data_IF_128662263075
#
_entry.id   IF_128662263075
#
_cell.length_a   1.000
_cell.length_b   1.000
_cell.length_c   1.000
_cell.angle_alpha   90.00
_cell.angle_beta   90.00
_cell.angle_gamma   90.00
#
_symmetry.space_group_name_H-M   'P 1'
#
loop_
_entity.id
_entity.type
_entity.pdbx_description
1 polymer ?
#
# COMPACT_ATOMS: atom_id res chain seq x y z
N UNK A 1 -2.52 -3.00 -28.07
CA UNK A 1 -2.03 -3.97 -28.44
C UNK A 1 -3.48 -4.70 -27.34
N UNK A 2 -3.56 -6.25 -27.87
CA UNK A 2 -4.81 -6.85 -27.71
C UNK A 2 -4.13 -7.78 -25.93
N UNK A 3 -4.84 -7.96 -24.83
CA UNK A 3 -4.72 -8.91 -24.12
C UNK A 3 -4.17 -10.06 -24.51
N UNK A 4 -2.85 -10.42 -23.71
CA UNK A 4 -2.52 -11.60 -24.35
C UNK A 4 -3.31 -13.57 -23.68
N UNK A 5 -3.75 -12.78 -22.58
CA UNK A 5 -4.73 -13.96 -22.58
C UNK A 5 -6.05 -14.13 -23.40
N UNK A 6 -6.53 -13.26 -23.46
CA UNK A 6 -7.81 -13.80 -24.35
C UNK A 6 -8.17 -12.99 -25.69
N UNK A 7 -7.03 -12.39 -26.06
CA UNK A 7 -6.99 -12.08 -27.49
C UNK A 7 -8.29 -11.05 -27.88
N UNK A 8 -8.82 -10.73 -26.83
CA UNK A 8 -10.34 -10.03 -27.66
C UNK A 8 -10.61 -8.40 -27.30
N UNK A 9 -9.69 -8.46 -26.01
CA UNK A 9 -9.96 -6.80 -25.65
C UNK A 9 -8.38 -6.32 -25.45
N UNK A 10 -8.21 -5.46 -25.77
CA UNK A 10 -7.55 -4.06 -25.48
C UNK A 10 -6.72 -4.14 -24.25
N UNK A 11 -5.47 -4.38 -24.23
CA UNK A 11 -4.80 -4.22 -23.40
C UNK A 11 -4.19 -3.41 -22.07
N UNK A 12 -5.22 -3.06 -21.21
CA UNK A 12 -5.21 -1.68 -20.32
C UNK A 12 -4.26 -2.21 -18.81
N UNK A 13 -4.10 -3.37 -18.42
CA UNK A 13 -3.14 -3.91 -17.47
C UNK A 13 -2.05 -4.12 -17.82
N UNK A 14 -0.97 -3.47 -16.90
CA UNK A 14 0.31 -3.99 -16.44
C UNK A 14 1.02 -4.48 -15.62
N UNK A 15 1.19 -5.88 -15.62
CA UNK A 15 1.52 -6.55 -14.38
C UNK A 15 2.94 -6.90 -14.70
N UNK A 16 3.82 -6.62 -13.82
CA UNK A 16 5.07 -6.74 -13.83
C UNK A 16 5.08 -7.85 -12.36
N UNK A 17 5.82 -9.17 -12.56
CA UNK A 17 6.40 -9.92 -11.34
C UNK A 17 7.41 -9.97 -11.19
N UNK A 18 8.51 -10.04 -10.35
CA UNK A 18 9.72 -10.50 -10.00
C UNK A 18 9.82 -11.78 -8.93
N UNK A 19 9.59 -12.89 -9.33
CA UNK A 19 10.13 -13.99 -7.91
C UNK A 19 11.53 -14.90 -9.07
N UNK A 20 12.30 -15.16 -7.63
CA UNK A 20 13.14 -15.51 -7.77
C UNK A 20 14.40 -14.81 -8.57
N UNK A 21 14.45 -13.63 -8.25
CA UNK A 21 15.05 -12.81 -9.22
C UNK A 21 14.84 -12.94 -11.22
N UNK A 22 13.67 -13.70 -11.29
CA UNK A 22 12.95 -13.76 -13.09
C UNK A 22 12.16 -12.65 -13.17
N UNK A 23 12.29 -11.55 -13.41
CA UNK A 23 10.99 -10.63 -14.19
C UNK A 23 10.22 -11.10 -15.02
N UNK A 24 8.82 -10.84 -14.74
CA UNK A 24 7.79 -11.17 -16.08
C UNK A 24 7.30 -10.19 -16.15
N UNK A 25 6.28 -9.73 -17.63
CA UNK A 25 5.87 -8.92 -17.77
C UNK A 25 4.55 -9.87 -18.90
N UNK A 26 3.18 -8.87 -18.32
CA UNK A 26 2.03 -9.33 -19.03
C UNK A 26 1.37 -8.28 -19.12
N UNK A 27 0.58 -7.39 -20.35
CA UNK A 27 -0.42 -6.99 -20.75
C UNK A 27 -1.99 -7.89 -20.70
N UNK A 28 -2.69 -7.42 -19.94
CA UNK A 28 -4.12 -7.53 -19.54
C UNK A 28 -5.30 -7.21 -20.22
N UNK A 29 -6.11 -6.94 -20.17
CA UNK A 29 -7.62 -6.40 -20.09
C UNK A 29 -7.72 -6.40 -19.01
N UNK A 30 -8.62 -5.36 -18.04
CA UNK A 30 -8.88 -5.57 -16.91
C UNK A 30 -9.64 -6.63 -16.24
N UNK A 31 -10.52 -7.62 -17.63
CA UNK A 31 -11.27 -8.87 -16.57
C UNK A 31 -10.49 -9.39 -16.32
N UNK A 32 -9.41 -10.31 -17.50
CA UNK A 32 -8.61 -11.07 -17.31
C UNK A 32 -7.42 -10.71 -15.61
N UNK A 33 -7.10 -9.91 -15.68
CA UNK A 33 -6.67 -9.25 -14.61
C UNK A 33 -7.34 -9.34 -13.62
N UNK A 34 -8.45 -9.10 -13.00
CA UNK A 34 -9.22 -9.45 -11.94
C UNK A 34 -9.52 -11.00 -11.77
N UNK A 35 -9.56 -11.73 -12.97
CA UNK A 35 -10.02 -13.42 -13.14
C UNK A 35 -8.80 -14.25 -12.44
N UNK A 36 -7.65 -13.48 -12.84
CA UNK A 36 -6.32 -14.00 -12.71
C UNK A 36 -5.45 -13.82 -10.74
N UNK A 37 -6.51 -12.90 -10.47
CA UNK A 37 -5.80 -12.39 -8.84
C UNK A 37 -5.32 -11.22 -9.08
N UNK A 38 -4.61 -10.59 -10.43
CA UNK A 38 -3.64 -9.79 -10.14
C UNK A 38 -3.51 -8.82 -10.32
N UNK A 39 -5.24 -8.17 -10.01
CA UNK A 39 -5.79 -7.18 -8.98
C UNK A 39 -5.88 -7.22 -7.53
N UNK A 40 -5.55 -8.51 -6.44
CA UNK A 40 -5.97 -8.69 -5.51
C UNK A 40 -4.90 -7.95 -4.88
N UNK A 41 -3.66 -8.16 -5.54
CA UNK A 41 -2.32 -7.61 -4.76
C UNK A 41 -2.63 -5.77 -4.82
N UNK A 42 -3.51 -5.03 -5.67
CA UNK A 42 -3.99 -3.86 -5.89
C UNK A 42 -4.96 -3.43 -4.95
N UNK A 43 -5.77 -4.75 -4.66
CA UNK A 43 -7.16 -4.64 -3.81
C UNK A 43 -7.11 -5.19 -2.50
N UNK A 44 -6.35 -4.25 -1.62
CA UNK A 44 -5.93 -4.58 -0.05
C UNK A 44 -7.64 -4.63 0.50
N UNK A 45 -8.24 -5.48 1.13
CA UNK A 45 -8.16 -5.33 2.34
C UNK A 45 -7.06 -6.35 3.48
N UNK A 46 -6.59 -7.21 2.84
CA UNK A 46 -5.53 -8.64 4.05
C UNK A 46 -4.72 -8.20 4.31
N UNK A 47 -3.77 -6.95 3.67
CA UNK A 47 -2.69 -5.94 3.82
C UNK A 47 -3.09 -4.91 5.07
N UNK A 48 -4.13 -4.30 5.18
CA UNK A 48 -4.50 -3.17 5.78
C UNK A 48 -4.43 -3.53 7.66
N UNK A 49 -5.49 -4.73 7.74
CA UNK A 49 -5.90 -5.06 9.08
C UNK A 49 -4.33 -5.60 9.65
N UNK A 50 -3.83 -6.50 9.23
CA UNK A 50 -2.77 -7.47 9.81
C UNK A 50 -1.63 -6.61 10.04
N UNK A 51 -1.37 -5.53 9.51
CA UNK A 51 -0.40 -4.61 9.84
C UNK A 51 -0.53 -3.33 10.51
N UNK A 52 -2.10 -2.63 10.69
CA UNK A 52 -2.73 -2.37 11.27
C UNK A 52 -2.69 -2.32 12.79
N UNK A 53 -3.01 -3.92 13.04
CA UNK A 53 -3.17 -4.67 14.56
C UNK A 53 -1.73 -4.85 15.51
N UNK A 54 -1.09 -5.10 14.41
CA UNK A 54 0.29 -5.25 14.48
C UNK A 54 1.24 -3.95 14.76
N UNK A 55 0.79 -2.58 14.51
CA UNK A 55 1.38 -0.94 14.89
C UNK A 55 0.57 -1.21 16.31
N UNK A 56 -1.12 -1.59 16.55
CA UNK A 56 -1.64 -1.34 17.81
C UNK A 56 -1.47 -1.96 19.21
N UNK A 57 -0.57 -3.75 18.68
CA UNK A 57 -0.36 -4.43 19.74
C UNK A 57 1.07 -3.99 19.92
N UNK A 58 1.87 -3.10 19.23
CA UNK A 58 3.65 -3.17 19.11
C UNK A 58 3.28 -1.63 20.80
N UNK A 59 2.07 -0.94 21.12
CA UNK A 59 2.03 0.01 21.99
C UNK A 59 2.55 -0.64 23.69
N UNK A 60 3.23 -1.91 24.00
CA UNK A 60 3.37 -1.86 24.98
C UNK A 60 4.85 -1.24 25.27
N UNK A 61 4.84 -0.63 26.17
CA UNK A 61 5.88 0.40 26.79
C UNK A 61 7.40 -0.25 27.13
N UNK A 62 6.94 -1.74 27.34
CA UNK A 62 8.62 -2.41 28.25
C UNK A 62 9.50 -3.04 26.72
N UNK A 63 9.47 -2.39 25.87
CA UNK A 63 10.50 -2.73 24.66
C UNK A 63 11.01 -1.25 24.16
N UNK A 64 11.74 -0.76 24.92
CA UNK A 64 12.57 0.40 24.42
C UNK A 64 13.30 0.28 23.62
N UNK A 65 12.40 0.82 22.21
CA UNK A 65 13.60 1.61 21.35
C UNK A 65 12.59 2.93 21.70
N UNK A 66 13.57 4.13 21.36
CA UNK A 66 13.25 5.72 22.12
C UNK A 66 12.60 5.79 20.93
N UNK A 67 10.75 5.98 20.14
CA UNK A 67 10.30 6.66 19.41
C UNK A 67 10.20 7.56 20.10
N UNK A 68 10.93 8.40 20.82
CA UNK A 68 11.06 9.90 21.76
C UNK A 68 10.54 10.69 20.04
N UNK A 69 9.67 11.16 20.68
CA UNK A 69 8.71 12.77 19.72
C UNK A 69 9.63 13.47 20.53
N UNK A 70 11.38 14.27 20.29
CA UNK A 70 11.61 14.92 20.80
C UNK A 70 10.95 16.12 21.40
N UNK A 71 10.59 16.63 22.58
CA UNK A 71 9.54 16.72 23.47
C UNK A 71 9.61 18.42 22.63
N UNK A 72 8.38 18.98 22.70
CA UNK A 72 8.05 20.31 22.85
C UNK A 72 7.99 21.41 22.02
N UNK A 73 7.34 20.91 20.94
CA UNK A 73 7.26 21.63 19.81
C UNK A 73 5.98 20.95 18.41
N UNK A 74 5.03 21.84 19.02
CA UNK A 74 3.76 21.04 18.13
C UNK A 74 4.12 22.18 16.59
N UNK A 75 5.00 20.93 15.77
CA UNK A 75 4.99 21.83 14.76
C UNK A 75 4.25 20.97 13.37
N UNK A 76 3.80 22.16 12.84
CA UNK A 76 2.79 22.00 11.66
C UNK A 76 3.48 21.36 10.66
N UNK A 77 3.28 20.88 9.66
CA UNK A 77 3.87 20.52 8.74
C UNK A 77 4.13 21.86 7.37
N UNK A 78 5.39 22.40 6.94
CA UNK A 78 5.14 23.61 6.76
C UNK A 78 4.36 23.59 4.81
N UNK A 79 4.13 21.78 4.23
CA UNK A 79 3.42 21.87 3.40
C UNK A 79 2.14 22.20 3.52
N UNK A 80 1.25 21.26 4.22
CA UNK A 80 0.01 21.24 4.74
C UNK A 80 -0.57 21.85 5.95
N UNK A 81 0.17 22.09 6.60
CA UNK A 81 0.19 22.81 8.31
C UNK A 81 -0.73 22.00 8.81
N UNK A 82 -0.70 20.87 9.03
CA UNK A 82 -1.78 19.73 10.02
C UNK A 82 -0.46 19.32 11.22
N UNK A 83 -0.94 19.56 12.81
CA UNK A 83 -0.29 19.13 13.44
C UNK A 83 -0.10 17.52 13.07
N UNK A 84 0.21 17.25 13.70
CA UNK A 84 0.52 15.45 13.87
C UNK A 84 -0.77 14.81 14.56
N UNK A 85 -1.37 15.48 15.53
CA UNK A 85 -2.59 14.36 16.15
C UNK A 85 -3.60 14.54 15.02
N UNK A 86 -3.86 15.87 14.30
CA UNK A 86 -4.66 16.63 13.08
C UNK A 86 -4.87 15.32 11.92
N UNK A 87 -3.42 15.21 11.67
CA UNK A 87 -2.80 14.40 10.56
C UNK A 87 -3.30 12.58 10.37
N UNK A 88 -3.29 12.28 11.89
CA UNK A 88 -3.44 10.84 12.53
C UNK A 88 -5.38 10.88 12.21
N UNK A 89 -5.82 11.80 12.97
CA UNK A 89 -7.50 12.25 12.81
C UNK A 89 -8.27 11.90 11.79
N UNK A 90 -7.38 12.64 10.47
CA UNK A 90 -8.26 12.90 9.32
C UNK A 90 -7.29 11.89 7.88
N UNK A 91 -6.17 11.53 7.85
CA UNK A 91 -5.36 10.75 7.01
C UNK A 91 -4.82 11.29 6.00
N UNK A 92 -5.01 12.46 5.45
CA UNK A 92 -4.95 13.22 4.40
C UNK A 92 -3.13 13.05 4.04
N UNK A 93 -2.72 12.58 2.99
CA UNK A 93 -1.40 12.36 2.87
C UNK A 93 -1.17 13.86 1.99
#
# INVERSE_FOLDING_TARGET
MLCQVCNKRPANVHVTKVINNVRTELHLCQQCARERGELEVFAGPKFAFSNLLAGLLQSDPAAGVPAGIPGGARRACATCGLEYPEFMNTGFL
#
